data_IF_415704059376
#
_entry.id   IF_415704059376
#
_cell.length_a   1.000
_cell.length_b   1.000
_cell.length_c   1.000
_cell.angle_alpha   90.00
_cell.angle_beta   90.00
_cell.angle_gamma   90.00
#
_symmetry.space_group_name_H-M   'P 1'
#
loop_
_entity.id
_entity.type
_entity.pdbx_description
1 polymer ?
#
# COMPACT_ATOMS: atom_id res chain seq x y z
N UNK A 1 14.74 13.87 -7.47
CA UNK A 1 14.01 13.61 -6.62
C UNK A 1 12.56 14.62 -6.22
N UNK A 2 12.24 13.48 -5.64
CA UNK A 2 10.38 14.31 -5.65
C UNK A 2 10.66 15.00 -4.13
N UNK A 3 10.06 15.73 -3.34
CA UNK A 3 10.04 16.43 -2.12
C UNK A 3 9.56 15.11 -1.96
N UNK A 4 9.49 15.04 -0.67
CA UNK A 4 8.46 14.64 0.65
C UNK A 4 8.28 14.59 2.04
N UNK A 5 7.21 15.24 2.42
CA UNK A 5 7.48 15.68 3.42
C UNK A 5 7.55 14.61 4.77
N UNK A 6 8.28 15.38 6.06
CA UNK A 6 8.29 14.28 7.32
C UNK A 6 7.42 14.10 7.76
N UNK A 7 7.15 12.45 8.27
CA UNK A 7 6.62 11.79 8.74
C UNK A 7 5.57 11.42 8.26
N UNK A 8 5.13 11.34 6.52
CA UNK A 8 4.19 11.27 5.74
C UNK A 8 3.66 9.84 5.07
N UNK A 9 3.05 8.95 5.62
CA UNK A 9 3.30 7.41 5.39
C UNK A 9 1.94 7.52 4.29
N UNK A 10 0.94 8.08 4.56
CA UNK A 10 -0.33 8.36 3.77
C UNK A 10 0.49 9.17 2.83
N UNK A 11 1.27 9.39 2.16
CA UNK A 11 1.82 9.99 0.91
C UNK A 11 2.56 8.85 0.35
N UNK A 12 2.80 7.80 0.87
CA UNK A 12 3.87 7.18 0.49
C UNK A 12 3.55 5.72 -0.59
N UNK A 13 3.26 5.74 -1.60
CA UNK A 13 2.54 4.95 -2.06
C UNK A 13 3.02 2.71 -1.41
N UNK A 14 4.10 2.64 -1.22
CA UNK A 14 4.69 1.43 -0.69
C UNK A 14 3.89 1.13 0.65
N UNK A 15 3.61 2.16 1.69
CA UNK A 15 2.81 2.31 3.00
C UNK A 15 1.23 2.21 2.96
N UNK A 16 0.70 2.85 1.96
CA UNK A 16 -0.76 2.89 2.19
C UNK A 16 -1.00 1.68 1.53
N UNK A 17 -0.88 1.19 0.26
CA UNK A 17 -1.54 0.35 -1.07
C UNK A 17 -0.25 -0.86 -1.24
N UNK A 18 0.74 -0.55 -1.21
CA UNK A 18 2.04 -1.83 -1.55
C UNK A 18 1.71 -3.10 -0.20
N UNK A 19 2.50 -2.70 0.36
CA UNK A 19 2.04 -3.09 1.84
C UNK A 19 0.90 -3.88 2.30
N UNK A 20 -0.16 -2.90 1.99
CA UNK A 20 -0.96 -3.32 2.71
C UNK A 20 -2.11 -4.35 1.73
N UNK A 21 -1.73 -4.28 0.28
CA UNK A 21 -1.86 -5.20 -0.68
C UNK A 21 -0.83 -6.65 -0.50
N UNK A 22 0.05 -6.89 -0.16
CA UNK A 22 0.96 -8.10 -0.03
C UNK A 22 0.37 -8.62 1.81
N UNK A 23 0.24 -7.79 2.83
CA UNK A 23 0.14 -8.56 3.73
C UNK A 23 -2.02 -8.87 3.94
N UNK A 24 -2.57 -8.41 2.59
CA UNK A 24 -3.73 -9.23 2.46
C UNK A 24 -3.31 -10.49 1.52
N UNK A 25 -2.60 -10.51 1.04
CA UNK A 25 -2.58 -11.87 0.42
C UNK A 25 -1.36 -13.02 1.29
N UNK A 26 -0.56 -12.56 2.06
CA UNK A 26 -0.21 -13.19 3.15
C UNK A 26 -0.82 -13.34 4.46
N UNK A 27 -2.03 -12.78 4.91
CA UNK A 27 -2.53 -12.78 5.97
C UNK A 27 -3.40 -13.98 6.07
N UNK A 28 -3.13 -14.70 7.43
CA UNK A 28 -3.61 -15.95 7.97
C UNK A 28 -2.47 -16.91 7.50
N UNK A 29 -1.47 -17.00 6.71
CA UNK A 29 -0.45 -17.81 6.27
C UNK A 29 0.03 -18.25 7.19
N UNK A 30 0.35 -19.35 7.76
CA UNK A 30 1.95 -19.99 8.41
C UNK A 30 2.72 -20.34 7.59
N UNK A 31 4.01 -19.63 7.77
CA UNK A 31 4.68 -20.64 7.01
C UNK A 31 5.70 -21.53 7.84
N UNK A 32 6.54 -22.89 7.68
CA UNK A 32 7.76 -23.13 8.21
C UNK A 32 9.10 -23.14 7.78
N UNK A 33 9.10 -22.83 6.73
CA UNK A 33 10.37 -22.15 6.07
C UNK A 33 10.75 -20.56 5.38
N UNK A 34 11.63 -20.27 5.36
CA UNK A 34 12.13 -18.72 4.77
C UNK A 34 11.62 -19.04 2.88
N UNK A 35 11.70 -19.91 2.41
CA UNK A 35 11.35 -20.66 0.99
C UNK A 35 9.88 -20.75 0.82
N UNK A 36 9.42 -20.83 1.53
CA UNK A 36 8.01 -20.85 1.52
C UNK A 36 7.61 -19.34 1.87
N UNK A 37 8.00 -18.69 2.48
CA UNK A 37 7.76 -17.00 2.62
C UNK A 37 8.14 -16.19 1.23
N UNK A 38 9.32 -16.61 0.52
CA UNK A 38 9.65 -15.66 -0.66
C UNK A 38 8.74 -16.64 -1.29
N UNK A 39 8.56 -17.58 -1.83
CA UNK A 39 7.19 -18.53 -2.73
C UNK A 39 6.13 -17.62 -2.60
N UNK A 40 5.43 -17.51 -1.62
CA UNK A 40 4.38 -16.48 -1.33
C UNK A 40 4.61 -15.08 -1.66
N UNK A 41 5.26 -14.36 -1.11
CA UNK A 41 6.01 -12.80 -1.41
C UNK A 41 6.05 -12.81 -2.96
N UNK A 42 6.96 -13.68 -3.89
CA UNK A 42 6.40 -13.66 -5.25
C UNK A 42 5.52 -13.94 -5.64
N UNK A 43 4.57 -14.54 -5.68
CA UNK A 43 3.57 -14.72 -5.89
C UNK A 43 2.75 -13.68 -5.68
N UNK A 44 2.57 -12.77 -4.30
CA UNK A 44 1.62 -11.66 -4.01
C UNK A 44 2.39 -10.40 -5.09
N UNK A 45 3.57 -10.38 -5.25
CA UNK A 45 4.49 -9.48 -6.23
C UNK A 45 3.85 -9.86 -7.69
N UNK A 46 3.55 -11.05 -8.02
CA UNK A 46 3.16 -11.10 -9.42
C UNK A 46 1.44 -10.66 -9.28
N UNK A 47 0.80 -11.14 -8.76
CA UNK A 47 -0.66 -10.23 -8.62
C UNK A 47 -0.51 -8.61 -8.66
N UNK A 48 0.27 -8.19 -7.97
CA UNK A 48 0.49 -6.78 -7.42
C UNK A 48 0.80 -6.33 -8.92
N UNK A 49 1.74 -6.79 -9.77
CA UNK A 49 2.29 -6.25 -11.03
C UNK A 49 1.01 -5.83 -12.21
N UNK A 50 0.48 -6.66 -11.74
CA UNK A 50 -0.90 -6.93 -13.05
C UNK A 50 -1.30 -5.88 -13.25
N UNK A 51 -1.77 -4.92 -12.54
CA UNK A 51 -2.50 -3.54 -11.92
C UNK A 51 -1.95 -2.54 -11.28
N UNK A 52 -1.59 -3.30 -10.08
CA UNK A 52 -1.01 -2.38 -8.91
C UNK A 52 -0.79 -1.69 -9.01
N UNK A 53 0.90 -1.58 -9.54
CA UNK A 53 1.12 0.31 -9.85
C UNK A 53 0.55 1.31 -10.48
N UNK A 54 -0.60 0.79 -11.23
CA UNK A 54 -1.24 2.07 -11.90
C UNK A 54 -2.55 2.77 -10.57
N UNK A 55 -3.03 1.34 -10.39
CA UNK A 55 -3.86 1.94 -9.29
C UNK A 55 -3.44 2.59 -8.14
N UNK A 56 -2.14 2.40 -7.51
CA UNK A 56 -1.28 3.22 -6.82
C UNK A 56 -1.32 4.18 -6.91
N UNK A 57 -0.90 4.94 -8.37
CA UNK A 57 -0.07 6.10 -8.91
C UNK A 57 -1.74 7.06 -8.79
N UNK A 58 -2.89 6.14 -9.44
CA UNK A 58 -4.54 7.03 -9.24
C UNK A 58 -4.32 7.25 -7.85
N UNK A 59 -4.46 6.34 -6.83
CA UNK A 59 -4.66 6.52 -5.03
C UNK A 59 -3.93 7.49 -4.45
N UNK A 60 -2.66 7.81 -5.08
CA UNK A 60 -1.46 8.46 -4.42
C UNK A 60 -2.30 10.18 -5.07
N UNK A 61 -2.63 10.08 -6.26
CA UNK A 61 -3.34 11.50 -6.86
C UNK A 61 -4.32 11.58 -5.72
N UNK A 62 -5.04 10.40 -5.34
CA UNK A 62 -6.92 10.94 -4.40
C UNK A 62 -5.90 11.34 -3.21
N UNK A 63 -4.76 10.88 -2.33
CA UNK A 63 -4.03 11.19 -1.16
C UNK A 63 -3.71 12.40 -1.34
N UNK A 64 -3.01 13.10 -2.26
CA UNK A 64 -2.43 14.48 -2.56
C UNK A 64 -4.00 15.42 -2.48
N UNK A 65 -4.63 15.17 -3.18
CA UNK A 65 -5.92 16.30 -2.84
C UNK A 65 -6.49 16.21 -1.82
N UNK A 66 -6.51 14.85 -1.22
CA UNK A 66 -7.20 14.81 0.42
C UNK A 66 -5.86 15.71 1.43
N UNK A 67 -4.55 15.33 1.03
CA UNK A 67 -3.89 16.15 2.15
C UNK A 67 -4.17 17.66 2.00
N UNK A 68 -4.09 18.22 0.48
CA UNK A 68 -4.29 19.57 0.50
C UNK A 68 -5.78 20.21 0.68
N UNK A 69 -6.96 19.20 1.08
CA UNK A 69 -8.44 19.63 1.07
C UNK A 69 -8.03 19.62 2.92
N UNK A 70 -7.05 18.88 3.59
CA UNK A 70 -7.17 18.62 5.06
C UNK A 70 -5.95 19.53 5.67
N UNK A 71 -5.70 20.82 4.87
CA UNK A 71 -4.76 21.40 5.10
C UNK A 71 -2.97 20.90 5.42
N UNK A 72 -2.61 20.12 4.74
CA UNK A 72 -1.41 19.27 5.31
C UNK A 72 -2.00 18.46 6.73
N UNK A 73 -3.11 17.93 7.29
CA UNK A 73 -3.20 17.21 8.68
C UNK A 73 -3.21 16.04 8.13
N UNK A 74 -3.32 14.87 9.08
CA UNK A 74 -3.71 13.18 8.13
C UNK A 74 -5.41 13.47 8.49
N UNK A 75 -5.27 12.39 7.01
CA UNK A 75 -6.73 12.57 6.97
C UNK A 75 -7.03 10.83 7.23
N UNK A 76 -7.99 10.08 7.48
CA UNK A 76 -8.39 8.99 7.33
C UNK A 76 -8.66 8.61 5.95
N UNK A 77 -7.42 7.13 6.01
CA UNK A 77 -7.46 6.57 4.44
C UNK A 77 -8.62 5.95 4.31
N UNK A 78 -9.47 5.82 3.02
CA UNK A 78 -10.42 5.30 2.60
C UNK A 78 -10.34 3.75 3.09
N UNK A 79 -10.45 3.74 4.64
CA UNK A 79 -10.85 1.72 4.65
C UNK A 79 -12.42 1.45 4.26
N UNK A 80 -12.34 1.20 3.25
CA UNK A 80 -13.58 0.53 2.97
C UNK A 80 -13.35 -0.94 4.08
N UNK A 81 -14.13 -0.62 4.40
CA UNK A 81 -14.80 -1.42 5.96
C UNK A 81 -15.20 -3.26 5.26
N UNK A 82 -14.05 -4.27 5.38
CA UNK A 82 -14.41 -5.14 5.41
C UNK A 82 -14.62 -6.09 7.03
N UNK A 83 -15.31 -5.50 7.49
CA UNK A 83 -15.90 -6.59 8.30
C UNK A 83 -16.33 -7.54 7.41
#
# INVERSE_FOLDING_TARGET
MLPHPSYSPDLVPWDFYFFQSMKKHLQGCCFVSSDEVKAASHEALREFANNGFQLCLQKLYEHWQRCIVAQGDYFKGGYASVL
#
